data_IF_653157188395
#
_entry.id   IF_653157188395
#
_cell.length_a   1.000
_cell.length_b   1.000
_cell.length_c   1.000
_cell.angle_alpha   90.00
_cell.angle_beta   90.00
_cell.angle_gamma   90.00
#
_symmetry.space_group_name_H-M   'P 1'
#
loop_
_entity.id
_entity.type
_entity.pdbx_description
1 polymer ?
#
# COMPACT_ATOMS: atom_id res chain seq x y z
N UNK A 1 -8.78 6.40 10.72
CA UNK A 1 -6.80 5.26 11.72
C UNK A 1 -6.40 5.06 11.00
N UNK A 2 -4.83 4.93 11.67
CA UNK A 2 -3.79 4.61 10.65
C UNK A 2 -3.68 6.00 10.36
N UNK A 3 -2.70 7.25 10.96
CA UNK A 3 -2.46 8.21 10.87
C UNK A 3 -2.94 9.48 10.06
N UNK A 4 -4.48 9.14 9.86
CA UNK A 4 -5.58 9.68 9.39
C UNK A 4 -6.51 10.46 10.41
N UNK A 5 -7.13 11.72 10.46
CA UNK A 5 -7.90 12.32 11.00
C UNK A 5 -8.95 12.64 10.62
N UNK A 6 -9.67 13.20 8.94
CA UNK A 6 -10.54 13.14 8.27
C UNK A 6 -10.10 12.14 7.20
N UNK A 7 -11.37 11.54 7.05
CA UNK A 7 -11.15 10.65 5.85
C UNK A 7 -11.45 11.96 3.84
N UNK A 8 -10.31 11.94 3.67
CA UNK A 8 -10.62 12.64 2.90
C UNK A 8 -10.61 12.85 1.42
N UNK A 9 -10.47 11.53 0.77
CA UNK A 9 -11.54 10.81 -0.41
C UNK A 9 -13.00 10.86 0.26
N UNK A 10 -13.35 10.16 1.03
CA UNK A 10 -14.80 10.41 1.50
C UNK A 10 -15.51 11.60 1.16
N UNK A 11 -14.96 12.41 1.81
CA UNK A 11 -15.01 14.02 1.74
C UNK A 11 -15.27 14.78 0.57
N UNK A 12 -14.74 13.98 -0.23
CA UNK A 12 -14.21 14.83 -1.73
C UNK A 12 -15.73 14.06 -2.67
N UNK A 13 -15.89 12.84 -2.17
CA UNK A 13 -16.86 11.94 -2.98
C UNK A 13 -18.14 12.89 -2.23
N UNK A 14 -19.09 12.62 -0.68
CA UNK A 14 -19.83 12.87 -0.70
C UNK A 14 -20.14 14.56 -1.11
N UNK A 15 -19.16 15.72 -1.09
CA UNK A 15 -19.22 16.77 -1.63
C UNK A 15 -19.32 17.08 -2.94
N UNK A 16 -18.80 16.23 -3.93
CA UNK A 16 -19.10 15.69 -5.44
C UNK A 16 -20.68 15.79 -5.19
N UNK A 17 -21.23 14.27 -4.98
CA UNK A 17 -22.79 14.24 -4.78
C UNK A 17 -23.43 15.38 -4.57
N UNK A 18 -23.21 15.78 -3.31
CA UNK A 18 -24.27 17.37 -3.30
C UNK A 18 -24.45 18.30 -3.82
N UNK A 19 -22.49 18.82 -4.36
CA UNK A 19 -22.42 20.28 -4.78
C UNK A 19 -22.47 20.00 -6.47
N UNK A 20 -22.49 19.01 -7.00
CA UNK A 20 -22.45 19.10 -8.48
C UNK A 20 -23.25 17.43 -8.73
N UNK A 21 -24.26 17.36 -7.86
CA UNK A 21 -25.38 16.45 -8.33
C UNK A 21 -24.88 14.66 -8.88
N UNK A 22 -23.36 14.42 -8.63
CA UNK A 22 -22.84 13.01 -9.33
C UNK A 22 -23.61 11.97 -9.01
N UNK A 23 -23.97 10.70 -9.75
CA UNK A 23 -24.82 9.59 -8.95
C UNK A 23 -23.71 8.94 -8.99
N UNK A 24 -22.48 8.32 -9.68
CA UNK A 24 -21.77 7.61 -9.95
C UNK A 24 -20.17 7.59 -10.04
N UNK A 25 -19.56 7.55 -8.39
CA UNK A 25 -17.84 7.75 -8.27
C UNK A 25 -17.46 6.43 -7.97
N UNK A 26 -16.30 6.50 -8.59
CA UNK A 26 -15.29 5.32 -8.34
C UNK A 26 -14.03 6.30 -7.08
N UNK A 27 -13.88 5.66 -6.46
CA UNK A 27 -13.20 5.49 -5.16
C UNK A 27 -11.90 3.98 -5.74
N UNK A 28 -10.36 4.33 -6.36
CA UNK A 28 -9.97 3.39 -6.35
C UNK A 28 -8.75 3.66 -5.34
N UNK A 29 -8.78 2.71 -4.44
CA UNK A 29 -7.43 2.73 -3.35
C UNK A 29 -6.37 1.80 -3.15
N UNK A 30 -4.99 2.27 -4.32
CA UNK A 30 -3.75 1.46 -4.52
C UNK A 30 -3.04 1.52 -2.78
N UNK A 31 -3.35 2.08 -1.58
CA UNK A 31 -2.25 1.70 -0.72
C UNK A 31 -2.01 0.89 -0.53
N UNK A 32 -1.22 0.57 0.47
CA UNK A 32 -0.92 -1.05 0.36
C UNK A 32 -1.76 -1.19 1.44
N UNK A 33 -2.33 -0.44 2.66
CA UNK A 33 -3.46 -0.93 3.85
C UNK A 33 -4.95 -0.87 3.25
N UNK A 34 -5.24 -1.29 3.81
CA UNK A 34 -6.97 -1.36 3.86
C UNK A 34 -7.34 -0.21 4.13
N UNK A 35 -8.26 0.76 3.13
CA UNK A 35 -9.07 1.99 3.13
C UNK A 35 -10.57 1.21 3.82
N UNK A 36 -10.63 0.66 5.56
CA UNK A 36 -11.52 0.83 6.21
C UNK A 36 -12.15 1.36 6.49
N UNK A 37 -12.31 2.40 6.80
CA UNK A 37 -12.61 3.82 6.41
C UNK A 37 -13.43 4.24 5.60
N UNK A 38 -13.12 4.19 4.48
CA UNK A 38 -13.90 4.76 3.30
C UNK A 38 -15.31 3.88 2.80
N UNK A 39 -14.31 2.36 2.92
CA UNK A 39 -15.26 1.04 2.58
C UNK A 39 -16.62 1.34 4.10
N UNK A 40 -16.66 1.83 5.24
CA UNK A 40 -17.41 1.36 5.87
C UNK A 40 -18.58 2.84 6.06
N UNK A 41 -17.75 4.17 5.18
CA UNK A 41 -18.50 4.90 5.08
C UNK A 41 -19.44 5.02 3.92
N UNK A 42 -19.05 3.96 2.84
CA UNK A 42 -19.99 3.85 1.60
C UNK A 42 -20.06 2.22 1.60
N UNK A 43 -20.44 1.63 2.76
CA UNK A 43 -20.87 -0.15 2.53
C UNK A 43 -22.14 -0.26 2.01
N UNK A 44 -23.00 0.81 2.39
CA UNK A 44 -24.38 0.55 1.98
C UNK A 44 -24.46 1.48 1.10
N UNK A 45 -24.00 1.91 -0.05
CA UNK A 45 -24.16 3.16 -0.78
C UNK A 45 -23.62 2.68 -2.67
N UNK A 46 -24.50 2.44 -3.18
CA UNK A 46 -24.28 1.95 -4.62
C UNK A 46 -23.64 3.41 -5.22
N UNK A 47 -24.14 4.29 -5.39
CA UNK A 47 -23.61 5.73 -6.05
C UNK A 47 -22.29 5.60 -5.56
N UNK A 48 -21.63 5.13 -4.81
CA UNK A 48 -20.07 4.84 -4.63
C UNK A 48 -19.48 4.12 -4.66
N UNK A 49 -18.68 3.54 -5.83
CA UNK A 49 -17.90 1.93 -5.95
C UNK A 49 -16.64 2.03 -5.58
N UNK A 50 -16.13 1.49 -4.41
CA UNK A 50 -14.77 1.11 -3.73
C UNK A 50 -13.98 0.01 -4.33
N UNK A 51 -12.97 -0.09 -4.84
CA UNK A 51 -12.09 -0.94 -5.10
C UNK A 51 -10.88 -0.60 -4.33
N UNK A 52 -10.44 -1.55 -3.43
CA UNK A 52 -8.70 -1.27 -2.85
C UNK A 52 -8.19 -2.42 -3.07
N UNK A 53 -6.77 -2.10 -3.06
CA UNK A 53 -6.04 -3.27 -3.45
C UNK A 53 -4.90 -3.13 -2.49
N UNK A 54 -4.70 -3.85 -1.23
CA UNK A 54 -4.51 -4.10 -0.21
C UNK A 54 -3.49 -5.42 0.33
N UNK A 55 -2.29 -4.73 1.07
CA UNK A 55 -1.61 -6.33 1.48
C UNK A 55 -2.41 -6.62 2.64
N UNK A 56 -3.11 -8.08 2.77
CA UNK A 56 -4.08 -8.33 4.01
C UNK A 56 -3.47 -9.51 4.44
N UNK A 57 -2.30 -10.66 4.23
CA UNK A 57 -1.93 -11.84 4.40
C UNK A 57 -3.18 -12.24 5.67
N UNK A 58 -4.18 -12.84 5.14
CA UNK A 58 -5.33 -13.48 5.96
C UNK A 58 -5.84 -12.28 6.78
N UNK A 59 -5.96 -11.45 7.04
CA UNK A 59 -6.22 -10.73 8.06
C UNK A 59 -5.02 -10.26 8.69
N UNK A 60 -4.09 -10.64 8.71
CA UNK A 60 -2.65 -10.15 9.52
C UNK A 60 -2.42 -9.06 9.36
N UNK A 61 -2.23 -8.30 8.32
CA UNK A 61 -1.29 -7.05 8.24
C UNK A 61 -2.47 -6.07 8.69
N UNK A 62 -1.62 -5.01 8.69
CA UNK A 62 -2.91 -3.88 9.88
C UNK A 62 -3.29 -3.46 8.26
N UNK A 63 -4.67 -2.84 9.13
CA UNK A 63 -4.99 -2.88 10.03
C UNK A 63 -5.65 -3.82 10.50
N UNK A 64 -5.22 -5.15 10.50
CA UNK A 64 -5.52 -6.55 11.27
C UNK A 64 -7.24 -7.18 11.24
N UNK A 65 -7.78 -6.90 10.53
CA UNK A 65 -9.36 -7.03 10.32
C UNK A 65 -9.73 -8.07 9.38
N UNK A 66 -10.89 -9.16 9.77
CA UNK A 66 -11.69 -9.46 8.17
C UNK A 66 -12.23 -8.88 7.37
N UNK A 67 -12.08 -7.51 8.25
CA UNK A 67 -13.29 -6.24 6.88
C UNK A 67 -12.33 -6.17 5.51
N UNK A 68 -11.03 -6.51 5.43
CA UNK A 68 -10.74 -6.76 4.37
C UNK A 68 -10.42 -7.94 3.27
N UNK A 69 -10.98 -8.65 3.57
CA UNK A 69 -11.51 -10.06 3.12
C UNK A 69 -12.40 -9.55 1.59
N UNK A 70 -12.20 -10.51 0.58
CA UNK A 70 -12.58 -10.03 -0.65
C UNK A 70 -14.12 -11.19 -0.48
N UNK A 71 -14.27 -11.25 0.34
CA UNK A 71 -16.41 -11.57 0.70
C UNK A 71 -16.90 -10.66 1.28
N UNK A 72 -16.02 -9.35 1.21
CA UNK A 72 -16.67 -8.10 2.50
C UNK A 72 -17.29 -7.32 0.90
N UNK A 73 -18.51 -7.32 0.25
CA UNK A 73 -19.12 -6.92 -1.00
C UNK A 73 -19.74 -6.00 -1.01
N UNK A 74 -20.09 -5.06 0.21
CA UNK A 74 -21.15 -4.07 0.41
C UNK A 74 -22.63 -5.06 1.14
N UNK A 75 -23.68 -4.50 1.34
CA UNK A 75 -24.70 -4.63 1.54
C UNK A 75 -26.00 -3.46 1.50
N UNK A 76 -26.76 -4.53 1.89
CA UNK A 76 -28.05 -3.70 1.06
C UNK A 76 -28.53 -3.43 -0.48
N UNK A 77 -28.35 -1.90 -0.73
CA UNK A 77 -28.12 -1.20 -1.85
C UNK A 77 -26.62 -1.24 -2.10
N UNK A 78 -26.23 -1.55 -1.46
CA UNK A 78 -24.42 -1.41 -1.70
C UNK A 78 -23.68 -2.49 -2.05
N UNK A 79 -24.56 -3.61 -1.78
CA UNK A 79 -23.99 -4.97 -2.76
C UNK A 79 -23.08 -5.67 -3.69
N UNK A 80 -22.12 -5.61 -3.81
CA UNK A 80 -21.23 -5.55 -5.07
C UNK A 80 -20.43 -4.31 -5.25
N UNK A 81 -21.16 -2.86 -4.60
CA UNK A 81 -20.00 -2.18 -4.80
C UNK A 81 -18.87 -1.45 -3.74
N UNK A 82 -18.78 -2.45 -3.16
CA UNK A 82 -17.26 -2.63 -2.16
C UNK A 82 -16.53 -4.25 -2.87
N UNK A 83 -15.14 -3.69 -3.29
CA UNK A 83 -14.72 -4.93 -4.07
C UNK A 83 -13.12 -4.56 -3.32
N UNK A 84 -12.65 -5.62 -2.66
CA UNK A 84 -11.02 -5.98 -1.70
C UNK A 84 -10.52 -6.96 -2.83
N UNK A 85 -9.38 -6.41 -3.34
CA UNK A 85 -8.47 -7.45 -3.69
C UNK A 85 -7.19 -7.31 -2.77
N UNK A 86 -7.54 -8.54 -1.89
CA UNK A 86 -6.91 -8.96 -0.46
C UNK A 86 -5.42 -9.88 -0.84
N UNK A 87 -4.45 -8.91 -1.12
CA UNK A 87 -2.92 -10.01 -1.30
C UNK A 87 -2.66 -10.43 0.24
N UNK A 88 -2.88 -11.85 -0.21
CA UNK A 88 -2.43 -13.00 0.69
C UNK A 88 -1.26 -13.30 1.22
N UNK A 89 -0.04 -13.48 -0.09
CA UNK A 89 1.07 -14.18 0.35
C UNK A 89 1.99 -13.35 -0.33
N UNK A 90 3.38 -13.28 -0.09
CA UNK A 90 4.34 -12.39 -0.82
C UNK A 90 3.83 -11.00 -0.91
N UNK A 91 5.33 -10.62 -1.05
CA UNK A 91 5.32 -8.98 -1.71
C UNK A 91 4.97 -8.76 -3.30
N UNK A 92 4.01 -7.62 -3.34
CA UNK A 92 3.70 -7.90 -5.12
C UNK A 92 4.29 -6.39 -5.38
N UNK A 93 4.26 -6.60 -6.79
CA UNK A 93 4.83 -5.63 -7.96
C UNK A 93 3.61 -5.37 -9.13
N UNK A 94 4.77 -4.38 -10.07
CA UNK A 94 3.93 -4.41 -11.35
C UNK A 94 3.30 -5.41 -12.08
N UNK A 95 3.89 -6.41 -11.76
CA UNK A 95 3.30 -7.40 -13.10
C UNK A 95 1.08 -7.91 -12.17
N UNK A 96 1.80 -7.64 -11.08
CA UNK A 96 0.23 -8.17 -9.86
C UNK A 96 -0.64 -7.05 -9.99
N UNK A 97 -0.31 -5.78 -9.71
CA UNK A 97 -1.25 -4.65 -10.09
C UNK A 97 -1.63 -4.77 -11.28
N UNK A 98 -0.82 -4.43 -12.32
CA UNK A 98 -1.76 -4.45 -13.81
C UNK A 98 -1.83 -5.72 -14.12
N UNK A 99 -2.34 -7.08 -13.30
CA UNK A 99 -2.92 -7.81 -13.98
C UNK A 99 -4.11 -7.90 -13.11
N UNK A 100 -4.39 -7.17 -11.96
CA UNK A 100 -5.60 -7.24 -11.16
C UNK A 100 -6.19 -5.68 -11.69
N UNK A 101 -5.55 -4.89 -12.48
CA UNK A 101 -6.42 -3.50 -13.12
C UNK A 101 -6.86 -4.46 -14.59
N UNK A 102 -6.33 -5.12 -14.76
CA UNK A 102 -6.90 -5.74 -16.36
C UNK A 102 -7.69 -7.03 -15.39
N UNK A 103 -8.08 -7.56 -15.24
CA UNK A 103 -8.47 -8.50 -14.79
C UNK A 103 -9.81 -8.35 -13.85
N UNK A 104 -9.50 -7.13 -12.99
CA UNK A 104 -10.59 -6.80 -12.05
C UNK A 104 -11.58 -5.19 -12.57
N UNK A 105 -10.29 -4.74 -12.12
CA UNK A 105 -10.16 -3.15 -11.71
C UNK A 105 -11.34 -2.47 -13.00
N UNK A 106 -10.60 -2.30 -14.40
CA UNK A 106 -11.08 -2.13 -15.35
C UNK A 106 -12.09 -2.24 -16.06
N UNK A 107 -12.63 -3.86 -16.00
CA UNK A 107 -13.77 -4.62 -16.27
C UNK A 107 -15.22 -4.09 -15.12
N UNK A 108 -14.76 -3.73 -14.03
CA UNK A 108 -15.77 -3.32 -13.37
C UNK A 108 -15.96 -2.22 -13.63
N UNK A 109 -14.69 -1.02 -13.48
CA UNK A 109 -15.45 0.49 -13.28
C UNK A 109 -15.17 0.60 -14.93
N UNK A 110 -15.25 0.05 -15.85
CA UNK A 110 -15.88 0.12 -16.92
C UNK A 110 -17.73 0.05 -17.35
N UNK A 111 -17.89 -1.14 -16.46
CA UNK A 111 -19.01 -1.22 -16.26
C UNK A 111 -19.91 -0.50 -15.60
N UNK A 112 -19.21 0.26 -14.51
CA UNK A 112 -20.15 0.99 -13.91
C UNK A 112 -19.90 2.23 -14.31
N UNK A 113 -18.97 2.56 -15.04
CA UNK A 113 -19.38 4.02 -15.58
C UNK A 113 -19.40 5.44 -14.72
N UNK A 114 -18.43 5.74 -14.06
CA UNK A 114 -18.46 6.73 -12.93
C UNK A 114 -18.41 8.04 -13.85
N UNK A 115 -18.38 8.83 -12.93
CA UNK A 115 -18.99 10.46 -13.91
C UNK A 115 -17.69 11.21 -13.12
N UNK A 116 -16.75 10.66 -12.04
CA UNK A 116 -15.46 11.27 -11.31
C UNK A 116 -14.80 10.07 -10.69
N UNK A 117 -13.30 9.78 -11.18
CA UNK A 117 -12.32 8.97 -10.40
C UNK A 117 -11.88 9.79 -9.41
N UNK A 118 -11.81 9.01 -8.12
CA UNK A 118 -10.69 9.62 -6.63
C UNK A 118 -9.87 8.21 -6.66
N UNK A 119 -8.80 9.16 -6.14
CA UNK A 119 -7.23 7.77 -5.99
C UNK A 119 -7.29 8.08 -4.80
N UNK A 120 -7.22 6.90 -4.00
CA UNK A 120 -6.66 7.16 -2.53
C UNK A 120 -4.99 6.55 -3.16
N UNK A 121 -4.18 7.52 -3.21
CA UNK A 121 -2.83 7.64 -3.99
C UNK A 121 -1.70 7.32 -2.73
N UNK A 122 -1.61 6.08 -2.12
CA UNK A 122 -0.93 5.48 -1.03
C UNK A 122 0.50 5.12 -1.99
N UNK A 123 1.51 5.56 -1.25
CA UNK A 123 2.97 4.82 -2.71
C UNK A 123 3.20 4.08 -1.18
N UNK A 124 3.30 3.54 -0.13
CA UNK A 124 3.39 2.89 0.44
C UNK A 124 3.39 1.12 0.06
N UNK A 125 2.81 1.12 -1.19
CA UNK A 125 3.57 -0.22 -2.24
C UNK A 125 4.47 0.04 -3.21
N UNK A 126 4.96 1.40 -2.74
CA UNK A 126 6.01 1.42 -3.71
C UNK A 126 7.25 0.24 -3.52
N UNK A 127 8.36 0.59 -4.39
CA UNK A 127 10.12 -0.18 -4.37
C UNK A 127 10.11 0.46 -2.75
N UNK A 128 11.21 -0.07 -1.92
CA UNK A 128 11.89 0.81 -1.16
C UNK A 128 10.95 1.34 0.53
N UNK A 129 9.61 1.04 0.10
CA UNK A 129 8.73 1.82 1.27
C UNK A 129 9.41 0.93 2.39
N UNK A 130 9.38 1.13 3.76
CA UNK A 130 9.81 0.36 4.93
C UNK A 130 8.65 -0.35 5.75
N UNK A 131 7.65 -0.08 5.36
CA UNK A 131 6.05 -0.55 6.17
C UNK A 131 5.50 -1.68 4.91
N UNK A 132 5.35 -1.05 3.62
CA UNK A 132 4.57 -2.40 2.79
C UNK A 132 4.97 -3.43 2.24
N UNK A 133 6.71 -3.02 2.25
CA UNK A 133 7.38 -4.43 1.81
C UNK A 133 7.04 -4.52 0.17
N UNK A 134 6.29 -3.90 -0.53
CA UNK A 134 5.69 -4.43 -1.99
C UNK A 134 6.72 -3.35 -3.17
N UNK A 135 7.15 -4.04 -4.28
CA UNK A 135 8.22 -3.44 -5.31
C UNK A 135 7.37 -2.81 -6.28
N UNK A 136 6.07 -2.13 -6.27
CA UNK A 136 5.92 -1.52 -7.50
C UNK A 136 6.67 -0.15 -7.65
N UNK A 137 6.84 -0.15 -9.11
CA UNK A 137 8.10 0.89 -9.54
C UNK A 137 6.82 2.07 -9.82
N UNK A 138 7.53 3.07 -9.62
CA UNK A 138 7.50 4.63 -10.03
C UNK A 138 6.79 4.67 -11.73
N UNK A 139 6.56 3.61 -12.75
CA UNK A 139 6.08 3.09 -14.02
C UNK A 139 5.00 2.67 -13.66
N UNK A 140 4.99 1.54 -12.81
CA UNK A 140 4.08 0.81 -12.46
C UNK A 140 2.67 2.00 -12.53
N UNK A 141 2.76 2.84 -11.13
CA UNK A 141 2.18 3.42 -10.97
C UNK A 141 1.44 4.51 -12.15
N UNK A 142 2.33 4.86 -12.59
CA UNK A 142 2.00 5.54 -14.00
C UNK A 142 0.75 5.40 -15.11
N UNK A 143 1.42 3.82 -14.94
CA UNK A 143 0.02 3.06 -16.20
C UNK A 143 -1.17 2.43 -15.41
N UNK A 144 -0.97 2.55 -13.72
CA UNK A 144 -2.32 2.44 -13.09
C UNK A 144 -3.30 3.73 -13.77
N UNK A 145 -2.22 5.07 -13.09
CA UNK A 145 -3.21 6.13 -13.57
C UNK A 145 -3.63 6.58 -15.07
N UNK A 146 -2.88 6.22 -16.04
CA UNK A 146 -3.28 5.80 -17.18
C UNK A 146 -4.34 5.36 -17.91
N UNK A 147 -4.64 4.21 -16.90
CA UNK A 147 -5.79 3.17 -16.82
C UNK A 147 -6.94 4.02 -16.91
N UNK A 148 -6.82 4.48 -15.54
CA UNK A 148 -8.17 5.39 -15.02
C UNK A 148 -8.70 6.89 -15.71
N UNK A 149 -7.58 6.66 -16.42
CA UNK A 149 -7.51 8.33 -17.23
C UNK A 149 -8.39 8.62 -18.47
N UNK A 150 -9.05 6.56 -18.60
CA UNK A 150 -10.13 6.49 -19.65
C UNK A 150 -11.56 6.68 -19.09
N UNK A 151 -11.57 6.64 -17.76
CA UNK A 151 -12.59 6.69 -16.98
C UNK A 151 -12.75 7.93 -17.09
N UNK A 152 -14.25 8.26 -16.77
CA UNK A 152 -15.54 9.69 -16.24
C UNK A 152 -14.83 10.98 -17.44
N UNK A 153 -14.70 10.58 -18.85
CA UNK A 153 -14.14 11.67 -19.48
C UNK A 153 -12.59 11.95 -19.14
N UNK A 154 -11.49 11.57 -18.28
CA UNK A 154 -10.50 11.89 -17.94
C UNK A 154 -10.69 12.92 -16.62
N UNK A 155 -12.20 12.82 -15.46
CA UNK A 155 -11.94 13.39 -14.50
C UNK A 155 -11.62 12.48 -13.29
N UNK A 156 -10.11 12.62 -13.41
CA UNK A 156 -8.91 11.63 -12.23
C UNK A 156 -8.53 12.43 -10.96
N UNK A 157 -9.17 12.37 -9.94
CA UNK A 157 -8.26 13.21 -8.80
C UNK A 157 -7.48 12.22 -8.17
N UNK A 158 -6.40 12.28 -8.15
CA UNK A 158 -5.37 11.58 -7.41
C UNK A 158 -5.39 12.53 -5.17
N UNK A 159 -5.70 11.71 -4.75
CA UNK A 159 -5.35 12.17 -3.06
C UNK A 159 -4.33 11.53 -2.62
N UNK A 160 -2.87 12.19 -1.87
CA UNK A 160 -2.30 11.77 -1.28
C UNK A 160 -2.54 11.11 0.02
N UNK A 161 -2.21 9.85 0.18
CA UNK A 161 -2.38 9.10 1.05
C UNK A 161 -1.12 8.46 2.12
N UNK A 162 -1.09 7.12 2.39
CA UNK A 162 0.26 6.93 2.83
C UNK A 162 1.43 6.75 1.75
N UNK A 163 3.01 6.25 2.50
CA UNK A 163 3.90 6.24 1.56
C UNK A 163 4.76 6.56 2.62
N UNK A 164 6.46 6.38 2.64
CA UNK A 164 7.12 6.61 4.19
C UNK A 164 8.76 6.70 3.06
N UNK A 165 8.82 6.13 2.05
CA UNK A 165 10.25 6.33 1.61
C UNK A 165 9.75 7.82 0.76
N UNK A 166 10.63 9.19 0.79
CA UNK A 166 10.69 9.99 0.28
C UNK A 166 10.98 9.90 -1.37
N UNK A 167 11.65 9.16 -1.73
CA UNK A 167 11.92 9.30 -3.04
C UNK A 167 11.10 8.68 -3.74
N UNK A 168 10.92 7.55 -3.04
CA UNK A 168 9.97 6.45 -3.96
C UNK A 168 8.57 7.46 -3.61
N UNK A 169 7.96 8.04 -3.32
CA UNK A 169 6.62 8.85 -2.96
C UNK A 169 7.11 10.16 -4.27
N UNK A 170 8.06 10.83 -4.00
CA UNK A 170 8.21 11.72 -5.05
C UNK A 170 8.34 10.66 -6.76
N UNK A 171 9.21 10.33 -6.82
CA UNK A 171 9.34 9.72 -7.98
C UNK A 171 7.75 9.16 -8.92
N UNK A 172 7.03 8.08 -7.82
CA UNK A 172 5.61 7.77 -8.12
C UNK A 172 5.18 8.84 -8.07
N UNK A 173 4.87 9.54 -7.71
CA UNK A 173 3.58 11.10 -7.59
C UNK A 173 4.33 11.64 -9.05
N UNK A 174 5.63 11.98 -9.09
CA UNK A 174 5.68 12.67 -10.07
C UNK A 174 5.43 11.62 -11.68
N UNK A 175 5.18 10.40 -11.88
CA UNK A 175 5.44 9.52 -12.67
C UNK A 175 3.65 9.64 -12.94
N UNK A 176 3.07 9.78 -11.70
CA UNK A 176 1.45 9.91 -11.85
C UNK A 176 0.87 11.10 -12.54
N UNK A 177 1.93 12.71 -11.73
CA UNK A 177 0.96 13.35 -12.63
C UNK A 177 1.69 13.66 -14.25
N UNK A 178 3.23 13.50 -14.67
CA UNK A 178 2.96 13.26 -15.75
C UNK A 178 2.34 12.70 -16.89
N UNK A 179 1.60 11.52 -16.31
CA UNK A 179 0.38 10.92 -17.09
C UNK A 179 -0.84 12.18 -17.16
N UNK A 180 -0.97 12.65 -16.26
CA UNK A 180 -2.21 13.48 -15.59
C UNK A 180 -2.26 14.86 -16.90
N UNK A 181 -0.59 14.92 -17.16
CA UNK A 181 -0.78 16.15 -18.00
C UNK A 181 -0.54 15.64 -19.39
N UNK A 182 -0.72 14.55 -19.95
CA UNK A 182 -0.76 13.94 -21.27
C UNK A 182 0.30 13.15 -21.41
N UNK A 183 1.39 13.11 -20.74
CA UNK A 183 2.29 12.30 -20.92
C UNK A 183 2.39 10.92 -21.38
N UNK A 184 3.36 10.03 -22.43
CA UNK A 184 3.21 8.75 -22.82
C UNK A 184 3.68 7.93 -21.25
N UNK A 185 2.66 7.31 -21.26
CA UNK A 185 3.92 5.96 -20.12
C UNK A 185 4.74 5.55 -21.04
N UNK A 186 5.90 5.22 -19.26
CA UNK A 186 7.36 4.75 -19.57
C UNK A 186 7.00 3.17 -20.11
N UNK A 187 7.97 2.75 -20.31
CA UNK A 187 7.86 1.25 -21.16
C UNK A 187 7.87 0.69 -19.64
N UNK A 188 6.81 -0.76 -19.40
CA UNK A 188 6.80 -1.47 -18.15
C UNK A 188 7.32 -2.95 -18.80
N UNK A 189 8.09 -3.08 -18.10
CA UNK A 189 8.53 -4.44 -18.23
C UNK A 189 8.42 -5.69 -17.69
N UNK A 190 7.06 -6.17 -17.75
CA UNK A 190 6.26 -7.17 -16.89
C UNK A 190 6.61 -8.55 -17.24
N UNK A 191 6.55 -9.03 -16.19
CA UNK A 191 6.86 -10.40 -15.88
C UNK A 191 5.30 -11.09 -15.61
N UNK A 192 5.53 -12.96 -15.79
CA UNK A 192 4.46 -13.29 -15.28
C UNK A 192 4.05 -12.90 -13.55
N UNK A 193 2.44 -12.55 -13.46
CA UNK A 193 2.46 -12.70 -12.30
C UNK A 193 2.68 -13.53 -11.40
N UNK A 194 3.09 -13.61 -10.05
CA UNK A 194 3.04 -14.41 -8.72
C UNK A 194 1.74 -15.57 -8.81
N UNK A 195 1.38 -16.67 -8.40
CA UNK A 195 0.74 -17.42 -8.69
C UNK A 195 -0.41 -17.48 -7.27
N UNK A 196 0.34 -16.51 -6.25
CA UNK A 196 -0.46 -16.11 -5.23
C UNK A 196 -1.40 -15.01 -5.46
N UNK A 197 -0.81 -14.29 -6.17
CA UNK A 197 -1.48 -13.12 -7.43
C UNK A 197 -2.52 -13.76 -7.79
N UNK A 198 -2.62 -14.58 -8.83
CA UNK A 198 -3.58 -15.20 -9.63
C UNK A 198 -4.39 -15.60 -9.23
N UNK A 199 -4.42 -16.43 -7.78
CA UNK A 199 -5.52 -17.04 -6.93
C UNK A 199 -6.26 -15.88 -6.02
N UNK A 200 -5.39 -14.82 -5.56
CA UNK A 200 -6.37 -13.80 -5.11
C UNK A 200 -7.23 -12.83 -5.85
N UNK A 201 -6.62 -12.91 -7.53
CA UNK A 201 -7.24 -12.27 -8.74
C UNK A 201 -8.62 -13.70 -8.90
N UNK A 202 -8.33 -14.25 -9.29
CA UNK A 202 -9.43 -15.61 -9.07
C UNK A 202 -10.81 -15.73 -8.10
N UNK A 203 -10.26 -15.73 -6.75
CA UNK A 203 -10.97 -15.43 -5.88
C UNK A 203 -11.98 -14.46 -5.44
N UNK A 204 -11.35 -13.12 -6.05
CA UNK A 204 -12.09 -11.98 -6.30
C UNK A 204 -12.89 -11.69 -6.83
N UNK A 205 -12.43 -12.57 -8.37
CA UNK A 205 -13.75 -12.38 -9.57
C UNK A 205 -14.29 -13.26 -9.46
N UNK A 206 -14.70 -15.00 -8.33
CA UNK A 206 -15.36 -15.54 -8.22
C UNK A 206 -16.47 -14.75 -7.41
N UNK A 207 -16.02 -13.86 -6.31
CA UNK A 207 -16.96 -13.48 -5.41
C UNK A 207 -17.89 -12.64 -6.66
N UNK A 208 -17.37 -11.53 -6.94
CA UNK A 208 -17.78 -10.69 -8.04
C UNK A 208 -18.63 -10.76 -9.10
N UNK A 209 -18.43 -12.07 -9.96
CA UNK A 209 -18.96 -12.44 -11.16
C UNK A 209 -20.53 -12.37 -10.71
N UNK A 210 -21.17 -12.49 -9.98
CA UNK A 210 -22.58 -11.94 -9.41
C UNK A 210 -23.13 -11.20 -9.95
N UNK A 211 -21.90 -9.80 -9.50
CA UNK A 211 -22.73 -8.53 -9.31
C UNK A 211 -22.20 -7.88 -10.61
N UNK A 212 -20.90 -8.37 -11.16
CA UNK A 212 -20.17 -7.71 -12.62
C UNK A 212 -20.18 -8.79 -13.52
N UNK A 213 -21.01 -8.29 -14.70
CA UNK A 213 -21.02 -9.05 -16.13
C UNK A 213 -19.97 -9.27 -16.71
N UNK A 214 -19.24 -7.80 -16.74
CA UNK A 214 -17.84 -8.82 -16.94
C UNK A 214 -17.01 -9.26 -16.53
N UNK A 215 -17.16 -9.61 -15.71
CA UNK A 215 -16.46 -10.74 -14.88
C UNK A 215 -17.01 -12.49 -14.92
N UNK A 216 -18.13 -12.40 -15.62
CA UNK A 216 -18.72 -13.78 -15.97
C UNK A 216 -18.12 -14.85 -17.00
N UNK A 217 -17.67 -13.75 -18.16
CA UNK A 217 -17.21 -14.75 -19.36
C UNK A 217 -15.65 -14.25 -18.77
N UNK A 218 -14.64 -15.75 -18.41
CA UNK A 218 -13.41 -16.19 -18.33
C UNK A 218 -13.44 -17.01 -19.87
N UNK A 219 -13.21 -16.63 -20.69
CA UNK A 219 -12.76 -18.16 -21.72
C UNK A 219 -11.50 -18.66 -21.25
N UNK A 220 -11.79 -19.56 -21.42
CA UNK A 220 -10.33 -20.08 -21.64
C UNK A 220 -9.36 -19.72 -22.42
N UNK A 221 -8.14 -19.22 -21.76
CA UNK A 221 -7.04 -19.00 -22.58
C UNK A 221 -6.65 -20.32 -23.41
N UNK A 222 -6.75 -19.98 -24.86
CA UNK A 222 -5.97 -21.08 -25.55
C UNK A 222 -5.18 -21.38 -25.07
N UNK A 223 -4.79 -22.51 -24.66
CA UNK A 223 -3.73 -23.57 -24.15
C UNK A 223 -2.41 -22.74 -25.17
N UNK A 224 -1.46 -22.15 -24.86
CA UNK A 224 -0.42 -21.47 -25.30
C UNK A 224 0.50 -23.19 -26.19
N UNK A 225 -0.30 -23.57 -26.98
CA UNK A 225 0.49 -24.83 -27.80
C UNK A 225 2.08 -24.68 -27.42
N UNK A 226 3.00 -25.64 -26.66
CA UNK A 226 4.22 -24.79 -26.54
C UNK A 226 5.02 -25.14 -28.63
N UNK A 227 5.57 -24.05 -28.84
CA UNK A 227 6.29 -24.79 -30.40
C UNK A 227 6.72 -25.99 -29.85
N UNK A 228 6.39 -26.82 -30.78
CA UNK A 228 6.53 -28.52 -31.58
C UNK A 228 8.36 -28.04 -31.19
N UNK A 229 9.17 -28.74 -30.97
CA UNK A 229 10.49 -29.05 -31.17
C UNK A 229 10.44 -29.20 -32.75
N UNK A 230 11.32 -28.55 -33.57
CA UNK A 230 11.34 -28.56 -34.77
C UNK A 230 12.73 -28.66 -34.70
N UNK A 231 13.08 -29.76 -34.10
CA UNK A 231 14.11 -30.64 -34.31
C UNK A 231 13.89 -31.72 -35.20
N UNK A 232 13.29 -31.27 -36.42
CA UNK A 232 13.26 -31.48 -37.78
C UNK A 232 14.38 -31.05 -38.91
N UNK A 233 15.34 -32.03 -39.13
CA UNK A 233 16.09 -31.92 -40.36
C UNK A 233 16.40 -30.16 -41.02
N UNK A 234 17.60 -29.57 -40.73
CA UNK A 234 18.32 -28.89 -41.54
C UNK A 234 19.10 -29.82 -42.21
N UNK A 235 18.32 -30.18 -43.17
CA UNK A 235 19.39 -30.57 -44.65
C UNK A 235 20.48 -29.47 -45.32
N UNK A 236 21.51 -29.26 -45.06
CA UNK A 236 22.17 -28.47 -45.73
C UNK A 236 21.84 -28.72 -47.29
N UNK A 237 21.34 -27.20 -47.45
CA UNK A 237 21.59 -26.59 -49.05
C UNK A 237 22.48 -25.29 -48.85
N UNK A 238 23.65 -25.52 -49.59
CA UNK A 238 24.25 -23.99 -49.50
C UNK A 238 23.88 -23.22 -50.97
N UNK A 239 23.31 -22.38 -50.87
CA UNK A 239 23.25 -21.79 -52.31
C UNK A 239 23.20 -19.93 -51.68
N UNK A 240 24.19 -19.57 -52.51
CA UNK A 240 24.59 -18.00 -52.18
C UNK A 240 23.47 -16.96 -52.72
N UNK A 241 22.76 -16.28 -51.89
CA UNK A 241 22.68 -14.71 -52.60
C UNK A 241 23.06 -13.62 -51.88
N UNK A 242 23.84 -12.81 -52.22
CA UNK A 242 24.44 -11.33 -51.71
C UNK A 242 23.35 -10.83 -51.70
N UNK A 243 23.09 -9.75 -50.81
CA UNK A 243 22.88 -8.32 -50.48
C UNK A 243 22.43 -7.65 -48.88
N UNK A 244 23.08 -7.43 -48.51
CA UNK A 244 23.01 -6.95 -47.26
C UNK A 244 24.18 -5.92 -47.29
N UNK A 245 23.42 -4.33 -47.17
CA UNK A 245 24.38 -3.07 -46.29
C UNK A 245 23.58 -2.63 -45.42
N UNK A 246 24.61 -2.57 -44.68
CA UNK A 246 24.17 -1.80 -43.13
C UNK A 246 23.84 -0.66 -43.08
N UNK A 247 22.91 -0.27 -42.23
CA UNK A 247 22.48 1.15 -41.86
C UNK A 247 22.21 1.37 -40.31
N UNK A 248 23.48 1.66 -39.29
CA UNK A 248 23.42 1.59 -38.33
C UNK A 248 24.87 2.50 -38.05
N UNK A 249 24.43 4.29 -37.91
CA UNK A 249 25.22 4.49 -37.02
C UNK A 249 24.58 6.00 -36.88
N UNK A 250 24.56 6.34 -35.67
CA UNK A 250 24.52 7.59 -35.02
C UNK A 250 25.11 8.97 -35.64
N UNK A 251 24.37 10.11 -35.72
CA UNK A 251 25.45 11.75 -35.56
C UNK A 251 24.36 12.63 -34.23
N UNK A 252 25.73 12.84 -33.26
CA UNK A 252 25.20 14.25 -32.60
C UNK A 252 26.15 14.75 -32.45
N UNK A 253 26.21 15.87 -33.21
CA UNK A 253 27.53 16.41 -32.93
C UNK A 253 27.48 17.53 -31.49
N UNK A 254 28.70 17.39 -30.97
CA UNK A 254 29.76 18.68 -29.85
C UNK A 254 29.88 19.42 -30.73
N UNK A 255 30.02 20.91 -31.05
CA UNK A 255 31.20 21.48 -31.24
C UNK A 255 31.91 21.77 -29.91
N UNK A 256 32.99 22.20 -30.19
CA UNK A 256 34.06 23.24 -29.51
C UNK A 256 35.31 23.29 -30.61
N UNK A 257 36.26 24.43 -30.35
CA UNK A 257 36.66 25.11 -31.70
C UNK A 257 38.32 25.40 -31.94
N UNK A 258 38.47 25.45 -33.12
CA UNK A 258 39.43 25.83 -33.67
C UNK A 258 39.82 27.03 -34.40
N UNK A 259 40.81 27.79 -33.93
CA UNK A 259 40.78 29.58 -34.01
C UNK A 259 41.07 30.01 -35.06
N UNK A 260 41.38 31.47 -35.62
CA UNK A 260 41.89 32.00 -36.37
C UNK A 260 42.00 32.00 -37.92
N UNK A 261 41.11 33.25 -37.99
CA UNK A 261 41.69 34.46 -38.78
C UNK A 261 41.25 35.60 -39.09
N UNK A 262 42.11 36.46 -39.29
CA UNK A 262 42.20 37.74 -38.98
C UNK A 262 41.53 39.25 -39.56
N UNK A 263 41.55 40.52 -39.33
CA UNK A 263 41.06 41.81 -40.17
C UNK A 263 40.12 42.11 -40.07
N UNK A 264 39.88 43.60 -39.76
CA UNK A 264 40.27 44.90 -39.71
C UNK A 264 39.20 45.49 -39.55
N UNK A 265 39.83 46.72 -38.78
CA UNK A 265 39.04 48.19 -39.07
C UNK A 265 37.17 48.17 -39.10
N UNK A 266 36.49 49.34 -38.65
CA UNK A 266 36.82 50.63 -38.09
C UNK A 266 35.52 50.92 -37.18
N UNK A 267 35.40 51.22 -36.19
CA UNK A 267 35.44 53.26 -35.68
C UNK A 267 34.39 53.80 -35.59
N UNK A 268 34.14 54.62 -34.81
CA UNK A 268 32.86 55.68 -34.92
C UNK A 268 31.51 55.43 -34.24
N UNK A 269 31.77 55.41 -32.76
CA UNK A 269 30.65 56.82 -32.22
C UNK A 269 29.24 57.22 -31.89
N UNK A 270 28.78 57.47 -30.83
CA UNK A 270 27.93 58.24 -30.11
C UNK A 270 26.35 58.20 -30.24
N UNK A 271 25.51 58.83 -29.54
CA UNK A 271 24.59 59.61 -28.76
C UNK A 271 23.07 58.78 -28.84
N UNK A 272 22.58 59.08 -27.96
CA UNK A 272 21.96 60.12 -27.36
C UNK A 272 20.43 60.11 -27.87
N UNK A 273 19.02 60.57 -27.17
CA UNK A 273 18.99 60.97 -26.11
C UNK A 273 17.16 60.55 -25.64
N UNK A 274 17.37 60.55 -24.55
CA UNK A 274 15.43 60.95 -24.04
C UNK A 274 14.06 60.35 -24.49
N UNK A 275 13.09 60.56 -23.54
CA UNK A 275 13.09 61.39 -22.09
C UNK A 275 11.93 59.99 -21.52
N UNK A 276 11.64 60.71 -20.37
CA UNK A 276 10.86 60.31 -19.24
C UNK A 276 9.41 59.80 -19.02
N UNK A 277 8.50 59.27 -17.96
CA UNK A 277 8.71 59.70 -16.68
C UNK A 277 7.91 58.83 -15.71
N UNK A 278 8.23 58.55 -14.78
CA UNK A 278 8.23 58.65 -13.09
C UNK A 278 6.89 58.24 -12.81
N UNK A 279 6.67 58.07 -11.54
CA UNK A 279 7.66 58.18 -10.25
C UNK A 279 7.19 57.09 -9.17
N UNK A 280 8.17 56.55 -8.22
CA UNK A 280 8.67 57.11 -7.14
C UNK A 280 7.82 57.23 -5.93
N UNK A 281 8.01 57.06 -4.68
CA UNK A 281 9.30 56.45 -4.06
C UNK A 281 9.36 55.88 -2.61
N UNK A 282 9.87 55.12 -2.29
CA UNK A 282 10.86 55.03 -0.78
C UNK A 282 10.03 55.27 0.46
N UNK A 283 9.78 54.39 1.61
CA UNK A 283 10.79 54.34 2.99
C UNK A 283 10.87 55.28 3.76
N UNK A 284 11.19 54.32 5.23
CA UNK A 284 11.62 54.23 6.97
C UNK A 284 11.48 55.36 7.72
N UNK A 285 10.62 54.48 8.82
CA UNK A 285 11.85 54.56 9.85
C UNK A 285 10.35 55.03 11.06
N UNK A 286 10.23 54.47 12.60
CA UNK A 286 9.98 54.50 13.78
C UNK A 286 9.96 56.02 14.36
N UNK A 287 8.77 56.30 15.37
CA UNK A 287 8.77 55.79 16.63
C UNK A 287 7.25 55.67 17.47
N UNK A 288 7.76 54.79 19.12
CA UNK A 288 7.00 54.60 19.89
C UNK A 288 5.96 55.89 20.52
N UNK A 289 4.91 55.23 21.36
CA UNK A 289 4.26 55.55 22.49
C UNK A 289 3.04 56.56 22.98
N UNK A 290 1.59 55.47 23.10
CA UNK A 290 0.94 56.45 24.58
C UNK A 290 0.15 57.34 23.88
N UNK A 291 -1.19 56.66 24.57
CA UNK A 291 -2.07 57.30 25.86
C UNK A 291 -3.36 57.01 25.62
N UNK A 292 -4.12 56.31 27.05
CA UNK A 292 -4.96 57.11 27.94
C UNK A 292 -6.66 57.16 27.00
N UNK A 293 -7.57 56.94 27.77
CA UNK A 293 -9.05 57.78 28.14
C UNK A 293 -9.62 56.71 29.19
N UNK A 294 -9.66 57.80 30.15
CA UNK A 294 -10.54 57.50 31.50
C UNK A 294 -12.18 57.47 31.75
N UNK A 295 -12.55 57.12 32.69
CA UNK A 295 -13.05 57.62 33.43
C UNK A 295 -15.09 57.59 33.84
N UNK A 296 -15.27 57.39 34.68
CA UNK A 296 -16.12 56.65 35.90
C UNK A 296 -17.26 57.27 35.49
N UNK A 297 -18.29 57.25 36.55
CA UNK A 297 -18.66 56.43 38.24
C UNK A 297 -19.50 55.77 38.96
N UNK A 298 -19.78 55.14 40.17
CA UNK A 298 -20.78 55.08 40.60
C UNK A 298 -22.35 54.20 40.80
N UNK A 299 -22.52 53.35 41.88
CA UNK A 299 -22.40 52.81 43.11
C UNK A 299 -23.19 51.82 43.44
N UNK A 300 -22.64 51.17 44.75
CA UNK A 300 -23.22 50.19 45.82
C UNK A 300 -24.35 49.00 45.11
N UNK A 301 -24.17 48.00 45.62
CA UNK A 301 -24.54 47.22 46.98
C UNK A 301 -23.78 46.13 47.26
N UNK A 302 -23.27 45.75 48.67
CA UNK A 302 -22.80 44.47 49.38
C UNK A 302 -23.70 42.99 49.02
N UNK A 303 -22.69 42.09 49.18
CA UNK A 303 -22.85 41.16 50.27
C UNK A 303 -21.59 40.23 50.48
N UNK A 304 -21.64 40.27 51.99
CA UNK A 304 -20.00 39.47 52.56
C UNK A 304 -20.29 37.71 51.86
N UNK A 305 -19.63 36.87 51.66
CA UNK A 305 -18.12 36.63 52.32
C UNK A 305 -17.74 35.37 51.64
N UNK A 306 -16.95 34.98 52.33
CA UNK A 306 -15.79 33.45 52.64
C UNK A 306 -14.71 33.38 51.76
N UNK A 307 -13.62 33.07 51.71
CA UNK A 307 -12.41 32.40 51.43
C UNK A 307 -11.34 32.93 50.17
N UNK A 308 -10.97 33.71 50.33
CA UNK A 308 -9.49 33.78 50.45
C UNK A 308 -8.66 33.98 50.95
N UNK A 309 -7.74 32.86 50.92
CA UNK A 309 -6.41 33.22 51.84
C UNK A 309 -5.83 31.67 51.81
N UNK A 310 -4.81 31.54 50.61
CA UNK A 310 -3.81 30.58 50.67
C UNK A 310 -3.17 30.33 49.12
N UNK A 311 -2.65 31.44 48.42
CA UNK A 311 -1.87 31.43 47.77
C UNK A 311 -0.02 31.58 47.24
N UNK A 312 0.54 31.04 48.79
CA UNK A 312 1.88 30.90 48.63
C UNK A 312 2.68 29.72 49.43
N UNK A 313 3.57 28.84 48.35
CA UNK A 313 4.21 27.61 48.71
C UNK A 313 3.66 26.57 48.23
N UNK A 314 3.88 25.38 47.00
CA UNK A 314 3.84 24.55 46.97
C UNK A 314 4.87 24.03 45.82
N UNK A 315 5.94 23.90 46.33
CA UNK A 315 7.44 23.43 45.12
C UNK A 315 6.98 22.23 44.31
N UNK A 316 6.61 22.32 43.42
CA UNK A 316 6.03 20.93 42.62
C UNK A 316 7.85 19.86 42.84
N UNK A 317 7.88 19.39 43.33
CA UNK A 317 8.85 18.07 43.25
C UNK A 317 8.16 17.37 42.25
N UNK A 318 8.92 16.87 40.85
CA UNK A 318 8.60 16.38 40.05
C UNK A 318 9.17 14.61 40.22
N UNK A 319 8.12 13.96 40.90
CA UNK A 319 8.33 12.53 41.13
C UNK A 319 8.21 12.01 39.63
N UNK A 320 9.38 11.33 39.15
CA UNK A 320 9.12 10.48 37.82
C UNK A 320 8.32 8.88 38.26
N UNK A 321 6.76 9.10 37.68
CA UNK A 321 6.36 8.19 37.56
C UNK A 321 7.49 6.90 37.22
N UNK A 322 8.02 5.86 37.75
CA UNK A 322 8.82 4.51 37.15
C UNK A 322 7.55 3.88 36.03
N UNK A 323 8.09 4.25 35.03
CA UNK A 323 7.18 3.13 33.96
C UNK A 323 6.87 2.15 34.30
N UNK A 324 5.77 1.72 34.49
CA UNK A 324 5.30 0.01 34.94
C UNK A 324 6.47 -1.18 34.53
N UNK A 325 7.29 -1.89 35.06
CA UNK A 325 8.18 -2.83 34.51
C UNK A 325 7.13 -3.97 33.78
N UNK A 326 7.13 -4.13 32.53
CA UNK A 326 7.11 -4.76 31.85
C UNK A 326 7.96 -5.96 31.34
N UNK A 327 7.41 -6.98 31.15
CA UNK A 327 7.97 -8.29 31.18
C UNK A 327 7.98 -8.29 29.64
N UNK A 328 8.57 -8.76 29.23
CA UNK A 328 8.69 -9.87 27.67
C UNK A 328 9.75 -10.78 26.95
N UNK A 329 9.18 -11.82 26.99
CA UNK A 329 9.71 -13.22 25.88
C UNK A 329 9.80 -13.57 24.72
N UNK A 330 9.94 -13.94 23.93
CA UNK A 330 10.06 -14.53 22.72
C UNK A 330 10.29 -15.87 22.31
N UNK A 331 9.44 -16.84 22.08
CA UNK A 331 9.33 -17.91 21.18
C UNK A 331 9.73 -17.76 19.17
N UNK A 332 10.84 -18.80 19.20
CA UNK A 332 10.59 -18.94 17.84
C UNK A 332 10.47 -20.29 17.71
N UNK A 333 9.80 -20.27 16.43
CA UNK A 333 8.74 -21.35 15.91
C UNK A 333 9.44 -21.49 13.98
N UNK A 334 10.32 -22.38 13.46
CA UNK A 334 10.76 -22.70 12.45
C UNK A 334 9.67 -23.56 11.70
N UNK A 335 8.79 -22.71 10.45
CA UNK A 335 7.54 -23.34 9.85
C UNK A 335 8.33 -24.40 9.15
N UNK A 336 9.44 -24.40 8.51
CA UNK A 336 9.74 -25.35 6.78
C UNK A 336 10.40 -26.61 8.06
N UNK A 337 10.32 -27.07 9.51
CA UNK A 337 10.38 -28.02 10.26
C UNK A 337 9.28 -29.09 10.03
N UNK A 338 7.80 -28.26 9.71
CA UNK A 338 6.67 -28.57 10.09
C UNK A 338 5.55 -28.17 8.95
N UNK A 339 5.62 -28.23 7.92
CA UNK A 339 4.74 -27.55 6.84
C UNK A 339 3.56 -27.88 6.80
N UNK A 340 3.42 -29.68 7.26
CA UNK A 340 1.62 -30.00 7.84
C UNK A 340 1.43 -28.71 8.76
N UNK A 341 1.49 -28.23 9.74
CA UNK A 341 1.62 -27.29 10.55
C UNK A 341 1.15 -26.07 10.51
N UNK A 342 0.06 -25.54 10.58
CA UNK A 342 -0.39 -23.89 9.90
C UNK A 342 -0.38 -23.30 12.29
N UNK A 343 1.35 -22.99 12.47
CA UNK A 343 1.03 -22.89 14.03
C UNK A 343 0.69 -21.17 13.69
N UNK A 344 0.73 -20.55 12.73
CA UNK A 344 0.34 -19.12 12.85
C UNK A 344 -1.59 -19.24 13.17
N UNK A 345 -2.20 -19.83 12.26
CA UNK A 345 -3.99 -20.08 12.49
C UNK A 345 -3.71 -20.83 14.53
N UNK A 346 -2.78 -21.46 14.53
CA UNK A 346 -3.40 -22.72 15.75
C UNK A 346 -2.77 -21.78 16.86
N UNK A 347 -2.42 -20.86 16.94
CA UNK A 347 -1.88 -19.94 18.02
C UNK A 347 -2.38 -19.02 17.86
N UNK A 348 -3.10 -18.03 17.38
CA UNK A 348 -4.91 -17.58 16.95
C UNK A 348 -5.57 -18.13 17.34
N UNK A 349 -6.12 -19.13 17.21
CA UNK A 349 -7.54 -19.70 17.43
C UNK A 349 -7.21 -20.12 19.05
N UNK A 350 -5.97 -19.99 20.32
CA UNK A 350 -6.03 -19.89 21.50
C UNK A 350 -5.58 -18.67 21.48
N UNK A 351 -5.41 -17.64 21.14
CA UNK A 351 -4.57 -16.51 21.60
C UNK A 351 -5.76 -15.49 22.60
N UNK A 352 -7.03 -15.88 22.24
CA UNK A 352 -7.75 -14.93 23.20
C UNK A 352 -7.86 -15.51 24.88
N UNK A 353 -7.86 -16.95 24.70
CA UNK A 353 -7.71 -18.09 25.80
C UNK A 353 -6.33 -17.78 26.63
N UNK A 354 -5.38 -17.84 25.56
CA UNK A 354 -4.02 -17.71 26.07
C UNK A 354 -3.75 -16.07 27.24
N UNK A 355 -3.82 -15.44 26.65
CA UNK A 355 -4.03 -13.88 27.11
C UNK A 355 -4.82 -13.85 28.11
N UNK A 356 -5.91 -14.10 28.24
CA UNK A 356 -6.68 -14.29 29.42
C UNK A 356 -6.12 -15.16 30.78
N UNK A 357 -6.17 -16.14 30.19
CA UNK A 357 -5.62 -17.16 31.12
C UNK A 357 -4.52 -16.86 31.96
N UNK A 358 -3.83 -16.37 31.27
CA UNK A 358 -1.88 -15.56 31.98
C UNK A 358 -1.56 -14.74 31.81
N UNK A 359 -2.92 -13.61 31.73
CA UNK A 359 -2.62 -12.24 31.97
C UNK A 359 -1.64 -11.51 31.24
N UNK A 360 -1.82 -11.92 29.95
CA UNK A 360 -0.76 -11.45 29.17
C UNK A 360 -1.26 -10.80 27.60
N UNK A 361 -0.39 -10.37 26.72
CA UNK A 361 -0.62 -10.40 25.45
C UNK A 361 0.35 -10.79 24.96
N UNK A 362 -0.36 -10.98 23.68
CA UNK A 362 0.74 -12.18 22.48
C UNK A 362 1.02 -11.23 20.80
N UNK A 363 1.91 -11.41 20.48
CA UNK A 363 1.60 -10.62 19.11
C UNK A 363 2.78 -12.02 18.25
N UNK A 364 2.05 -11.66 17.39
CA UNK A 364 2.74 -13.06 15.94
C UNK A 364 3.45 -12.18 15.23
N UNK A 365 4.58 -12.55 14.73
CA UNK A 365 5.21 -11.71 13.71
C UNK A 365 5.98 -12.98 12.44
N UNK A 366 5.77 -13.10 11.52
CA UNK A 366 5.93 -14.00 10.61
C UNK A 366 6.97 -13.37 9.98
N UNK A 367 8.16 -14.22 9.58
CA UNK A 367 9.98 -13.39 8.81
C UNK A 367 10.22 -14.47 8.56
N UNK A 368 10.58 -14.11 6.90
CA UNK A 368 11.09 -15.11 6.15
C UNK A 368 12.83 -14.58 6.33
N UNK A 369 13.89 -15.38 6.48
CA UNK A 369 15.26 -15.21 7.11
C UNK A 369 15.70 -15.35 5.56
N UNK A 370 15.89 -14.72 4.50
CA UNK A 370 17.33 -15.01 3.97
C UNK A 370 18.47 -15.46 4.18
N UNK A 371 19.15 -16.62 4.16
CA UNK A 371 20.41 -17.12 4.39
C UNK A 371 21.11 -16.86 3.39
N UNK A 372 22.61 -15.85 3.61
CA UNK A 372 23.34 -15.47 2.33
C UNK A 372 24.11 -16.93 1.79
N UNK A 373 23.53 -16.98 0.27
CA UNK A 373 24.73 -17.93 0.35
C UNK A 373 23.78 -19.44 -0.36
N UNK A 374 22.45 -19.36 0.25
CA UNK A 374 21.88 -20.69 -0.38
C UNK A 374 20.36 -20.16 -0.32
N UNK A 375 19.57 -20.65 -1.54
CA UNK A 375 18.50 -20.41 -2.22
C UNK A 375 17.24 -20.50 -1.45
N UNK A 376 17.68 -21.02 -0.23
CA UNK A 376 16.80 -21.17 0.88
C UNK A 376 15.95 -20.54 1.77
N UNK A 377 15.06 -19.64 1.71
CA UNK A 377 14.23 -19.09 2.78
C UNK A 377 13.83 -19.32 4.00
N UNK A 378 14.41 -19.30 5.26
CA UNK A 378 13.79 -19.98 6.39
C UNK A 378 12.32 -18.95 6.78
N UNK A 379 11.38 -19.71 6.90
CA UNK A 379 10.14 -19.06 7.72
C UNK A 379 10.16 -19.51 8.85
N UNK A 380 10.01 -18.09 10.15
CA UNK A 380 10.06 -18.01 11.39
C UNK A 380 9.07 -17.87 12.01
N UNK A 381 8.05 -18.47 12.62
CA UNK A 381 7.01 -17.64 13.69
C UNK A 381 7.76 -17.08 14.94
N UNK A 382 7.97 -15.77 15.18
CA UNK A 382 7.73 -15.32 16.46
C UNK A 382 6.65 -14.78 17.01
N UNK A 383 6.69 -15.54 18.48
CA UNK A 383 5.67 -14.98 19.47
C UNK A 383 6.10 -13.90 20.25
N UNK A 384 5.93 -13.24 20.05
CA UNK A 384 6.17 -12.32 21.65
C UNK A 384 5.25 -11.98 22.76
N UNK A 385 5.63 -12.48 23.73
CA UNK A 385 4.72 -12.96 25.04
C UNK A 385 5.20 -11.03 25.63
N UNK A 386 3.94 -10.46 26.37
CA UNK A 386 4.31 -9.30 27.05
C UNK A 386 3.56 -9.18 28.25
N UNK A 387 3.63 -9.18 29.84
CA UNK A 387 3.53 -8.99 30.91
C UNK A 387 3.68 -8.43 32.08
N UNK A 388 3.07 -7.84 32.73
CA UNK A 388 3.09 -7.20 34.14
C UNK A 388 3.93 -7.76 35.30
N UNK A 389 3.90 -9.19 35.15
CA UNK A 389 4.82 -10.08 36.03
C UNK A 389 5.65 -11.04 35.38
N UNK A 390 6.52 -11.47 35.81
CA UNK A 390 7.26 -12.52 35.30
C UNK A 390 6.50 -13.73 35.32
N UNK A 391 6.27 -14.19 36.01
CA UNK A 391 5.12 -15.39 36.50
C UNK A 391 4.11 -15.67 35.01
N UNK A 392 3.61 -14.36 35.08
CA UNK A 392 2.59 -14.79 33.91
C UNK A 392 3.29 -14.84 32.55
N UNK A 393 4.35 -14.34 32.28
CA UNK A 393 4.64 -14.56 31.05
C UNK A 393 5.42 -15.94 31.00
N UNK A 394 6.08 -16.48 31.64
CA UNK A 394 6.13 -17.80 31.85
C UNK A 394 5.47 -18.36 31.74
N UNK A 395 4.43 -18.55 32.61
CA UNK A 395 2.73 -19.53 32.30
C UNK A 395 2.45 -19.39 30.56
N UNK A 396 3.06 -18.13 30.10
CA UNK A 396 2.71 -17.99 28.65
C UNK A 396 3.07 -18.78 27.96
N UNK A 397 4.37 -18.54 27.72
CA UNK A 397 5.68 -19.27 26.98
C UNK A 397 5.70 -20.52 27.13
N UNK A 398 5.20 -21.37 28.53
CA UNK A 398 4.73 -22.72 28.87
C UNK A 398 3.43 -23.35 27.64
N UNK A 399 2.19 -22.82 27.88
CA UNK A 399 0.99 -22.80 27.02
C UNK A 399 1.37 -22.99 25.93
N UNK A 400 2.08 -22.07 25.14
CA UNK A 400 2.50 -21.88 24.01
C UNK A 400 3.41 -23.38 23.24
N UNK A 401 4.17 -23.21 23.99
CA UNK A 401 5.13 -24.95 24.02
C UNK A 401 4.44 -25.65 24.18
N UNK A 402 3.74 -26.29 24.97
CA UNK A 402 2.26 -27.11 24.72
C UNK A 402 1.85 -27.35 23.91
N UNK A 403 1.18 -26.55 23.34
CA UNK A 403 -0.05 -26.26 21.89
C UNK A 403 1.65 -26.62 20.96
N UNK A 404 2.58 -25.96 20.84
CA UNK A 404 3.30 -26.63 19.72
C UNK A 404 3.59 -28.29 19.74
N UNK A 405 3.99 -28.73 20.86
CA UNK A 405 4.39 -29.84 21.28
C UNK A 405 3.56 -30.76 21.12
N UNK A 406 1.84 -30.68 21.13
CA UNK A 406 1.21 -31.37 21.01
C UNK A 406 0.65 -31.08 19.39
N UNK A 407 0.60 -30.30 18.87
CA UNK A 407 0.40 -30.50 17.26
C UNK A 407 1.42 -31.40 16.76
N UNK A 408 2.52 -31.02 17.01
CA UNK A 408 3.88 -31.92 16.62
C UNK A 408 3.66 -33.33 16.94
N UNK A 409 3.23 -33.83 18.05
CA UNK A 409 2.77 -34.85 18.46
C UNK A 409 1.70 -35.66 17.73
N UNK A 410 0.53 -34.82 17.33
CA UNK A 410 -0.14 -35.48 16.84
C UNK A 410 -0.40 -35.74 15.04
N UNK A 411 0.74 -34.80 14.58
CA UNK A 411 0.99 -35.18 13.32
C UNK A 411 1.90 -36.30 12.97
N UNK A 412 2.67 -36.66 13.83
CA UNK A 412 3.65 -37.75 13.84
C UNK A 412 2.88 -39.31 14.16
N UNK A 413 1.85 -39.29 14.92
CA UNK A 413 1.00 -40.25 15.07
C UNK A 413 0.09 -40.07 14.02
N UNK A 414 -0.17 -39.57 12.87
CA UNK A 414 -0.49 -39.76 11.89
C UNK A 414 -0.05 -40.23 10.67
N UNK A 415 1.34 -39.47 10.35
CA UNK A 415 2.14 -40.34 9.68
C UNK A 415 2.69 -41.35 10.40
N UNK A 416 2.32 -42.40 11.53
CA UNK A 416 2.93 -43.69 11.83
C UNK A 416 1.59 -44.82 11.88
N UNK A 417 0.28 -44.15 11.78
CA UNK A 417 -1.10 -44.73 11.24
C UNK A 417 -0.80 -45.45 10.16
N UNK A 418 -0.63 -44.33 8.99
CA UNK A 418 -0.33 -44.44 7.41
C UNK A 418 0.73 -45.48 6.79
N UNK A 419 1.64 -45.17 7.76
CA UNK A 419 2.91 -46.29 7.62
C UNK A 419 2.25 -48.01 7.46
N UNK A 420 1.73 -48.11 8.92
CA UNK A 420 0.95 -49.30 9.09
C UNK A 420 0.06 -50.14 8.50
N UNK A 421 -0.55 -49.62 7.75
CA UNK A 421 -1.59 -49.18 6.47
C UNK A 421 -1.06 -50.49 5.33
N UNK A 422 0.32 -49.73 4.80
CA UNK A 422 0.99 -49.80 4.04
C UNK A 422 1.87 -51.11 3.97
N UNK A 423 1.79 -51.48 4.71
CA UNK A 423 2.44 -52.79 5.36
C UNK A 423 2.29 -53.96 4.46
N UNK A 424 2.97 -54.76 2.67
CA UNK A 424 2.23 -55.57 2.08
C UNK A 424 2.14 -57.16 3.08
N UNK A 425 0.68 -57.23 3.50
CA UNK A 425 0.57 -58.96 3.80
C UNK A 425 1.60 -59.56 2.63
N UNK A 426 2.63 -60.13 3.11
CA UNK A 426 3.88 -61.10 2.73
C UNK A 426 2.98 -62.46 2.78
N UNK A 427 2.53 -63.18 1.94
CA UNK A 427 2.00 -64.40 2.11
C UNK A 427 2.87 -65.44 2.23
N UNK A 428 3.00 -65.88 2.77
CA UNK A 428 4.06 -67.22 2.83
C UNK A 428 3.31 -69.08 3.29
N UNK A 429 3.32 -69.83 2.61
CA UNK A 429 2.35 -71.47 2.63
C UNK A 429 1.26 -71.21 2.84
#
# INVERSE_FOLDING_TARGET
MGFCFFNNVAIAAKYAQEQFGLKRILILDWDVHHGNGTQHQFYNDNSVLLINLHRYDYGCFYPSSEDGSEEKVGEGEGEGYNVNIAWNHGYMGDAEYIAAFHQIVMPIASQYSPELVLVSAGFDSAIGDPLGGYMISPSGYAHMTHMLSSLANGRVILSLEGGYNLTSISHSMCMCTSVLLGDSCPSLQITKPKDSAIKTIKNVCDVHKNYWKGLKFREKIPDLIPPKDQSAGIKDDKKKNTDFLPLFSSNVPKDEPTGTNAEKDTDITKDKTSNTSSENVSEKSSPRQDREREGLPDSKTSQDGDEMDKLASATATLTVSESPKVFKEKIEIHLDDFPEINFIQLIRAKQKTLETETKTKLFLRGQALETRGVEHTEKVLYVHVYGEKREHVRNAVQMVNEIKDTEIASVNRRKNTENVENTPTSSLR
#
